data_IF_701078727981
#
_entry.id   IF_701078727981
#
_cell.length_a   1.000
_cell.length_b   1.000
_cell.length_c   1.000
_cell.angle_alpha   90.00
_cell.angle_beta   90.00
_cell.angle_gamma   90.00
#
_symmetry.space_group_name_H-M   'P 1'
#
loop_
_entity.id
_entity.type
_entity.pdbx_description
1 polymer ?
#
# COMPACT_ATOMS: atom_id res chain seq x y z
N UNK A 1 10.06 -30.10 -5.34
CA UNK A 1 9.42 -28.62 -5.97
C UNK A 1 10.24 -27.73 -4.89
N UNK A 2 10.50 -26.67 -5.40
CA UNK A 2 10.98 -25.51 -4.85
C UNK A 2 10.42 -24.95 -4.09
N UNK A 3 10.44 -24.33 -2.65
CA UNK A 3 9.96 -23.24 -1.73
C UNK A 3 9.84 -21.95 -2.35
N UNK A 4 8.86 -21.16 -2.48
CA UNK A 4 8.82 -19.92 -3.39
C UNK A 4 9.87 -18.80 -1.58
N UNK A 5 9.54 -19.30 -0.60
CA UNK A 5 10.07 -18.67 0.61
C UNK A 5 11.23 -18.45 0.76
N UNK A 6 12.50 -17.46 0.66
CA UNK A 6 13.48 -17.30 0.90
C UNK A 6 14.04 -17.53 -0.68
N UNK A 7 13.59 -17.60 -1.70
CA UNK A 7 14.30 -17.28 -3.01
C UNK A 7 13.84 -15.90 -3.35
N UNK A 8 14.81 -15.72 -4.42
CA UNK A 8 14.81 -14.64 -5.38
C UNK A 8 14.09 -14.58 -5.40
N UNK A 9 12.76 -15.13 -6.25
CA UNK A 9 11.58 -15.11 -6.86
C UNK A 9 10.67 -14.59 -6.10
N UNK A 10 10.79 -14.93 -4.79
CA UNK A 10 9.80 -13.79 -3.85
C UNK A 10 10.27 -12.73 -3.87
N UNK A 11 11.66 -12.04 -3.75
CA UNK A 11 11.44 -10.96 -3.61
C UNK A 11 11.03 -10.30 -4.95
N UNK A 12 11.56 -10.44 -6.41
CA UNK A 12 10.62 -10.48 -7.30
C UNK A 12 9.04 -9.72 -7.34
N UNK A 13 8.65 -11.02 -6.36
CA UNK A 13 7.15 -10.89 -6.71
C UNK A 13 6.84 -9.61 -5.93
N UNK A 14 7.47 -9.38 -4.45
CA UNK A 14 7.39 -7.99 -3.83
C UNK A 14 7.52 -7.12 -4.33
N UNK A 15 8.86 -7.11 -5.61
CA UNK A 15 9.11 -6.04 -5.70
C UNK A 15 8.07 -5.03 -7.09
N UNK A 16 8.12 -6.46 -7.79
CA UNK A 16 6.93 -6.06 -8.45
C UNK A 16 5.60 -5.93 -8.34
N UNK A 17 4.96 -6.04 -7.14
CA UNK A 17 3.98 -5.95 -6.93
C UNK A 17 3.84 -4.60 -6.17
N UNK A 18 4.64 -3.79 -5.68
CA UNK A 18 5.06 -2.44 -5.28
C UNK A 18 5.42 -1.71 -6.17
N UNK A 19 5.83 -2.22 -7.58
CA UNK A 19 5.78 -1.36 -8.31
C UNK A 19 4.25 -1.27 -9.24
N UNK A 20 3.70 -2.44 -9.44
CA UNK A 20 2.00 -2.26 -10.02
C UNK A 20 1.38 -1.47 -8.96
N UNK A 21 1.31 -1.38 -7.75
CA UNK A 21 0.60 -0.87 -7.39
C UNK A 21 0.78 0.67 -6.89
N UNK A 22 1.92 1.13 -6.67
CA UNK A 22 2.46 2.37 -7.16
C UNK A 22 1.88 3.01 -8.55
N UNK A 23 1.81 2.32 -9.15
CA UNK A 23 1.36 3.04 -10.68
C UNK A 23 0.21 2.86 -10.99
N UNK A 24 -0.37 2.04 -10.20
CA UNK A 24 -2.08 1.78 -9.90
C UNK A 24 -2.88 3.57 -9.81
N UNK A 25 -2.06 3.68 -8.64
CA UNK A 25 -1.85 5.15 -7.75
C UNK A 25 -1.94 6.02 -8.37
N UNK A 26 -0.29 6.43 -9.35
CA UNK A 26 0.08 7.08 -9.87
C UNK A 26 -1.21 7.61 -11.29
N UNK A 27 -1.40 6.41 -12.15
CA UNK A 27 -2.44 6.65 -13.15
C UNK A 27 -3.75 7.18 -13.14
N UNK A 28 -4.20 6.67 -11.39
CA UNK A 28 -5.21 7.11 -11.13
C UNK A 28 -5.38 8.95 -10.67
N UNK A 29 -4.32 9.20 -10.08
CA UNK A 29 -4.11 10.75 -9.63
C UNK A 29 -3.67 11.70 -11.29
N UNK A 30 -2.81 10.78 -12.01
CA UNK A 30 -2.76 11.44 -13.50
C UNK A 30 -4.58 11.49 -14.17
N UNK A 31 -5.27 10.45 -14.19
CA UNK A 31 -6.55 10.86 -14.70
C UNK A 31 -7.67 12.21 -14.01
N UNK A 32 -7.36 12.44 -12.27
CA UNK A 32 -7.77 13.29 -12.08
C UNK A 32 -7.08 14.77 -12.26
N UNK A 33 -5.78 14.43 -12.70
CA UNK A 33 -5.15 15.95 -13.14
C UNK A 33 -5.61 15.74 -14.70
N UNK A 34 -5.83 15.19 -15.54
CA UNK A 34 -7.05 15.04 -17.00
C UNK A 34 -8.00 15.30 -17.35
N UNK A 35 -8.90 15.10 -15.90
CA UNK A 35 -10.25 15.61 -15.71
C UNK A 35 -9.81 17.29 -15.60
N UNK A 36 -9.24 17.71 -14.83
CA UNK A 36 -9.59 19.19 -14.41
C UNK A 36 -8.60 19.53 -15.56
N UNK A 37 -7.71 19.64 -16.63
CA UNK A 37 -7.52 20.04 -17.59
C UNK A 37 -8.89 19.77 -18.51
N UNK A 38 -9.55 18.88 -18.81
CA UNK A 38 -10.39 18.72 -19.79
C UNK A 38 -10.21 17.95 -20.91
N UNK A 39 -9.48 16.77 -20.54
CA UNK A 39 -8.68 15.67 -21.31
C UNK A 39 -9.40 14.83 -20.95
N UNK A 40 -10.84 14.57 -21.15
CA UNK A 40 -11.33 13.34 -20.72
C UNK A 40 -10.44 12.21 -21.52
N UNK A 41 -10.53 12.15 -22.98
CA UNK A 41 -10.03 10.99 -23.53
C UNK A 41 -8.40 10.37 -22.90
N UNK A 42 -7.83 11.51 -22.02
CA UNK A 42 -6.76 11.20 -21.46
C UNK A 42 -6.82 10.52 -19.99
N UNK A 43 -7.86 11.16 -19.38
CA UNK A 43 -8.44 10.54 -17.80
C UNK A 43 -8.47 8.89 -17.71
N UNK A 44 -9.69 8.84 -19.55
CA UNK A 44 -10.17 7.38 -19.69
C UNK A 44 -9.20 6.58 -19.69
N UNK A 45 -8.24 6.78 -21.21
CA UNK A 45 -6.48 5.96 -20.71
C UNK A 45 -6.11 5.72 -19.87
N UNK A 46 -5.48 6.73 -19.06
CA UNK A 46 -5.33 6.40 -17.23
C UNK A 46 -5.68 5.90 -16.59
N UNK A 47 -7.01 5.49 -16.18
CA UNK A 47 -8.10 4.83 -15.84
C UNK A 47 -7.97 3.27 -15.98
N UNK A 48 -8.06 3.05 -17.68
CA UNK A 48 -7.98 1.92 -17.91
C UNK A 48 -7.03 1.06 -17.86
N UNK A 49 -5.82 1.89 -17.47
CA UNK A 49 -4.55 1.00 -17.14
C UNK A 49 -4.32 0.75 -16.01
N UNK A 50 -4.43 1.92 -15.29
CA UNK A 50 -4.70 1.22 -13.89
C UNK A 50 -5.76 0.36 -13.30
N UNK A 51 -6.51 -0.14 -13.79
CA UNK A 51 -7.51 -1.15 -13.88
C UNK A 51 -6.20 -2.89 -13.86
N UNK A 52 -6.05 -2.51 -15.56
CA UNK A 52 -4.66 -3.45 -15.82
C UNK A 52 -3.95 -3.80 -14.24
N UNK A 53 -3.53 -2.61 -14.22
CA UNK A 53 -1.88 -2.64 -13.30
C UNK A 53 -2.87 -3.37 -11.54
N UNK A 54 -4.14 -3.00 -11.40
CA UNK A 54 -4.78 -3.96 -10.64
C UNK A 54 -4.43 -4.90 -10.56
N UNK A 55 -5.22 -5.82 -11.73
CA UNK A 55 -5.14 -7.26 -12.05
C UNK A 55 -3.76 -7.82 -11.97
N UNK A 56 -2.58 -7.22 -11.90
CA UNK A 56 -1.26 -8.01 -12.04
C UNK A 56 -1.04 -7.45 -10.68
N UNK A 57 -1.09 -6.34 -9.86
CA UNK A 57 -0.93 -6.46 -8.58
C UNK A 57 -1.58 -7.46 -7.63
N UNK A 58 -2.86 -8.10 -8.23
CA UNK A 58 -3.84 -9.28 -7.29
C UNK A 58 -2.98 -10.73 -7.98
N UNK A 59 -2.58 -10.53 -8.83
CA UNK A 59 -2.00 -12.24 -9.35
C UNK A 59 -0.44 -11.98 -8.50
N UNK A 60 0.50 -11.04 -8.24
CA UNK A 60 1.31 -11.09 -7.68
C UNK A 60 1.13 -11.75 -5.94
N UNK A 61 0.02 -10.90 -5.65
CA UNK A 61 -0.51 -11.36 -4.29
C UNK A 61 -0.70 -12.92 -4.37
N UNK A 62 -1.05 -13.40 -5.07
CA UNK A 62 -1.61 -14.45 -5.21
C UNK A 62 -0.70 -15.88 -5.08
N UNK A 63 0.49 -15.43 -5.86
CA UNK A 63 1.41 -16.38 -5.74
C UNK A 63 2.05 -15.91 -4.16
N UNK A 64 2.33 -14.82 -3.71
CA UNK A 64 3.22 -14.24 -2.40
C UNK A 64 2.01 -14.87 -1.33
N UNK A 65 0.54 -15.37 -1.27
CA UNK A 65 -0.10 -16.61 -0.21
C UNK A 65 0.86 -17.00 0.30
N UNK A 66 1.56 -18.05 -0.33
CA UNK A 66 2.42 -19.20 0.17
C UNK A 66 3.54 -18.51 1.08
N UNK A 67 3.65 -17.47 1.50
CA UNK A 67 5.26 -16.91 1.82
C UNK A 67 4.68 -15.57 3.27
N UNK A 68 3.23 -14.84 3.04
CA UNK A 68 2.60 -14.18 3.38
C UNK A 68 2.67 -12.42 2.81
N UNK A 69 2.06 -11.57 3.36
CA UNK A 69 2.13 -10.17 3.53
C UNK A 69 3.27 -9.61 2.56
N UNK A 70 3.23 -9.11 1.85
CA UNK A 70 4.44 -8.96 1.48
C UNK A 70 5.13 -7.42 2.50
N UNK A 71 4.24 -6.54 2.87
CA UNK A 71 4.34 -5.60 3.37
C UNK A 71 4.62 -5.48 5.55
N UNK A 72 4.41 -6.84 5.62
CA UNK A 72 4.38 -7.26 7.06
C UNK A 72 5.39 -8.61 7.46
N UNK A 73 5.02 -9.74 6.31
CA UNK A 73 5.46 -10.61 6.47
C UNK A 73 4.35 -11.61 7.47
N UNK A 74 3.20 -10.87 7.71
CA UNK A 74 2.22 -11.96 8.18
C UNK A 74 1.21 -12.95 7.11
N UNK A 75 0.73 -14.22 8.08
CA UNK A 75 0.07 -14.61 7.13
C UNK A 75 -1.22 -14.22 6.25
N UNK A 76 -1.38 -13.99 5.11
CA UNK A 76 -2.60 -13.73 4.60
C UNK A 76 -3.72 -14.99 4.09
N UNK A 77 -4.69 -14.75 3.37
CA UNK A 77 -5.45 -15.46 2.70
C UNK A 77 -7.29 -15.27 2.84
N UNK A 78 -7.48 -15.88 4.52
CA UNK A 78 -8.84 -15.92 4.82
C UNK A 78 -9.08 -14.49 5.55
N UNK A 79 -10.24 -13.85 5.90
CA UNK A 79 -10.49 -12.97 6.17
C UNK A 79 -9.82 -12.04 7.78
N UNK A 80 -9.91 -13.63 8.55
CA UNK A 80 -9.15 -13.24 10.47
C UNK A 80 -6.99 -12.96 9.64
N UNK A 81 -6.82 -13.80 8.93
CA UNK A 81 -5.68 -13.70 8.87
C UNK A 81 -5.04 -11.92 7.62
N UNK A 82 -6.27 -11.87 7.10
CA UNK A 82 -5.93 -10.89 6.34
C UNK A 82 -6.39 -9.27 6.96
N UNK A 83 -7.10 -9.61 8.32
CA UNK A 83 -7.82 -8.17 9.01
C UNK A 83 -6.12 -8.46 10.31
N UNK A 84 -5.48 -9.45 10.67
CA UNK A 84 -4.37 -9.54 11.06
C UNK A 84 -3.24 -8.93 10.87
N UNK A 85 -3.04 -9.04 9.40
CA UNK A 85 -2.10 -8.88 8.60
C UNK A 85 -2.28 -6.99 8.73
N UNK A 86 -3.45 -6.38 8.24
CA UNK A 86 -3.96 -5.38 8.19
C UNK A 86 -3.53 -4.39 9.44
N UNK A 87 -3.83 -4.96 10.74
CA UNK A 87 -3.61 -4.44 12.12
C UNK A 87 -2.20 -3.92 11.65
N UNK A 88 -1.37 -5.24 11.86
CA UNK A 88 -0.05 -5.42 11.93
C UNK A 88 0.53 -3.85 10.90
N UNK A 89 0.04 -3.73 9.25
CA UNK A 89 0.43 -2.72 8.73
C UNK A 89 0.42 -1.21 9.45
N UNK A 90 -0.73 -1.33 9.52
CA UNK A 90 -1.25 0.22 10.32
C UNK A 90 -0.69 0.30 11.65
N UNK A 91 -0.30 -0.47 12.38
CA UNK A 91 0.33 -0.53 13.67
C UNK A 91 1.32 0.13 13.44
N UNK A 92 2.40 -0.76 12.79
CA UNK A 92 3.70 -0.06 11.89
C UNK A 92 4.13 1.42 11.69
N UNK A 93 2.69 2.04 10.71
CA UNK A 93 2.72 2.93 9.86
C UNK A 93 2.08 4.30 11.15
N UNK A 94 1.42 3.77 11.76
CA UNK A 94 1.08 4.78 12.87
C UNK A 94 2.19 5.02 14.48
N UNK A 95 2.93 4.16 14.35
CA UNK A 95 3.93 4.32 16.05
C UNK A 95 5.12 3.91 15.15
N UNK A 96 5.65 3.96 14.54
CA UNK A 96 7.31 3.72 13.50
C UNK A 96 7.39 4.76 12.75
N UNK A 97 6.46 4.11 11.46
CA UNK A 97 7.00 4.96 9.83
C UNK A 97 6.62 6.50 10.14
N UNK A 98 5.02 7.07 10.16
CA UNK A 98 4.91 8.50 10.10
C UNK A 98 5.43 8.90 11.03
N UNK A 99 5.67 8.72 12.94
CA UNK A 99 6.04 9.15 13.47
C UNK A 99 7.96 9.43 12.70
N UNK A 100 8.47 8.75 12.31
CA UNK A 100 9.60 8.73 12.09
C UNK A 100 9.85 9.25 10.94
N UNK A 101 8.86 9.46 9.98
CA UNK A 101 9.20 10.47 8.71
C UNK A 101 8.87 12.01 9.37
N UNK A 102 7.70 12.45 9.93
CA UNK A 102 7.47 13.30 10.60
C UNK A 102 8.60 13.92 11.01
N UNK A 103 9.48 13.49 11.92
CA UNK A 103 11.00 14.08 12.37
C UNK A 103 11.64 14.03 11.37
N UNK A 104 11.92 13.61 10.90
CA UNK A 104 12.81 13.36 9.79
C UNK A 104 12.48 14.94 8.82
N UNK A 105 11.01 14.84 8.32
CA UNK A 105 10.90 16.54 7.88
C UNK A 105 10.93 17.71 8.83
N UNK A 106 10.84 17.62 9.88
CA UNK A 106 11.22 18.64 10.73
C UNK A 106 12.21 19.19 10.77
N UNK A 107 13.23 17.91 10.99
CA UNK A 107 14.67 18.47 11.28
C UNK A 107 15.42 18.96 10.26
N UNK A 108 14.45 18.61 8.47
CA UNK A 108 15.28 19.52 7.32
C UNK A 108 14.41 20.41 6.93
N UNK A 109 13.58 20.79 7.97
CA UNK A 109 12.72 22.19 7.92
C UNK A 109 11.19 21.92 6.98
N UNK A 110 10.78 20.97 6.87
CA UNK A 110 9.90 21.06 6.32
C UNK A 110 8.82 20.77 6.64
N UNK A 111 7.93 21.51 7.89
CA UNK A 111 7.03 21.77 8.21
C UNK A 111 5.56 21.28 8.37
N UNK A 112 5.40 22.09 7.24
CA UNK A 112 4.04 21.61 6.51
C UNK A 112 3.77 19.84 6.27
N UNK A 113 4.93 19.18 6.15
CA UNK A 113 5.14 17.95 5.35
C UNK A 113 4.97 17.28 6.29
N UNK A 114 5.90 17.42 7.60
CA UNK A 114 6.10 16.89 9.14
C UNK A 114 3.88 16.89 9.57
N UNK A 115 3.50 17.84 9.54
CA UNK A 115 2.19 17.94 9.80
C UNK A 115 1.20 16.86 9.17
N UNK A 116 1.95 16.65 8.04
CA UNK A 116 0.89 16.05 7.04
C UNK A 116 1.11 14.23 7.22
N UNK A 117 2.51 13.98 7.61
CA UNK A 117 2.58 12.56 8.17
C UNK A 117 1.82 12.29 9.53
N UNK A 118 1.96 13.42 10.48
CA UNK A 118 1.60 13.36 11.75
C UNK A 118 -0.07 13.31 11.71
N UNK A 119 -0.59 14.29 10.83
CA UNK A 119 -2.19 13.86 10.50
C UNK A 119 -2.53 12.62 9.47
N UNK A 120 -1.66 11.91 9.29
CA UNK A 120 -1.91 10.10 8.54
C UNK A 120 -1.39 9.78 9.57
N UNK A 121 -0.77 9.78 10.53
CA UNK A 121 -0.55 8.98 11.86
C UNK A 121 -1.96 8.64 12.60
N UNK A 122 -2.72 9.39 12.80
CA UNK A 122 -3.88 9.72 13.60
C UNK A 122 -4.80 8.80 12.31
N UNK A 123 -4.88 9.11 11.13
CA UNK A 123 -5.43 8.28 10.11
C UNK A 123 -5.35 6.83 10.55
N UNK A 124 -3.95 6.08 10.21
CA UNK A 124 -3.69 5.09 10.04
C UNK A 124 -4.05 4.58 12.07
N UNK A 125 -3.85 5.40 12.79
CA UNK A 125 -4.05 4.73 14.11
C UNK A 125 -5.92 4.43 14.12
N UNK A 126 -6.63 4.93 13.60
CA UNK A 126 -8.03 5.10 13.20
C UNK A 126 -8.53 3.63 12.50
N UNK A 127 -7.55 3.14 11.42
CA UNK A 127 -7.47 1.94 10.73
C UNK A 127 -7.93 0.76 11.52
N UNK A 128 -6.38 0.97 11.73
CA UNK A 128 -6.04 -0.03 13.29
C UNK A 128 -7.39 -0.47 13.63
N UNK A 129 -7.86 0.51 14.80
CA UNK A 129 -8.76 0.20 15.42
C UNK A 129 -10.50 -0.25 14.68
N UNK A 130 -10.71 0.23 13.54
CA UNK A 130 -11.66 -0.44 12.93
C UNK A 130 -11.23 -1.72 12.34
N UNK A 131 -10.02 -2.06 11.97
CA UNK A 131 -9.95 -3.48 11.59
C UNK A 131 -10.02 -4.64 12.91
N UNK A 132 -9.24 -4.35 13.86
CA UNK A 132 -9.55 -4.70 15.35
C UNK A 132 -11.02 -4.97 15.62
N UNK A 133 -12.15 -4.03 15.10
CA UNK A 133 -13.22 -4.18 15.38
C UNK A 133 -14.09 -5.22 14.95
N UNK A 134 -13.52 -5.25 13.30
CA UNK A 134 -13.38 -6.42 12.65
C UNK A 134 -13.17 -7.46 13.13
N UNK A 135 -12.32 -8.06 13.30
CA UNK A 135 -11.68 -9.22 13.95
C UNK A 135 -12.51 -10.18 15.16
N UNK A 136 -12.28 -8.99 16.48
CA UNK A 136 -13.26 -8.99 17.47
C UNK A 136 -14.49 -9.33 17.36
#
# INVERSE_FOLDING_TARGET
MRALKGSKTEQCLIDAFSNEAQANRRYIYFATKADLEGQADMAALFRSTAEGETGHAHGHLEYLRQVGDPATGEPIGDSEKNLKAAIAGETYEYTKMYPGFAKTAREEGFEEIAEWFETLARAEKSHAGRFQKGLD
#
